data_IF_990777168365
#
_entry.id   IF_990777168365
#
_cell.length_a   1.000
_cell.length_b   1.000
_cell.length_c   1.000
_cell.angle_alpha   90.00
_cell.angle_beta   90.00
_cell.angle_gamma   90.00
#
_symmetry.space_group_name_H-M   'P 1'
#
loop_
_entity.id
_entity.type
_entity.pdbx_description
1 polymer ?
#
# COMPACT_ATOMS: atom_id res chain seq x y z
N UNK A 1 -10.84 -56.67 -18.48
CA UNK A 1 -10.08 -56.42 -17.07
C UNK A 1 -10.71 -55.97 -16.22
N UNK A 2 -10.68 -56.50 -14.75
CA UNK A 2 -10.90 -55.80 -13.46
C UNK A 2 -11.79 -54.99 -12.70
N UNK A 3 -12.86 -55.60 -12.45
CA UNK A 3 -14.07 -55.60 -11.68
C UNK A 3 -13.18 -54.73 -10.14
N UNK A 4 -13.84 -53.55 -9.70
CA UNK A 4 -13.44 -53.09 -8.94
C UNK A 4 -13.69 -54.07 -7.12
N UNK A 5 -12.57 -54.35 -5.91
CA UNK A 5 -12.55 -54.97 -4.84
C UNK A 5 -13.79 -55.13 -4.51
N UNK A 6 -14.15 -56.01 -3.41
CA UNK A 6 -14.96 -55.89 -2.48
C UNK A 6 -14.71 -55.99 -1.22
N UNK A 7 -15.06 -54.80 -0.17
CA UNK A 7 -14.32 -54.85 1.13
C UNK A 7 -15.23 -55.77 1.86
N UNK A 8 -15.02 -56.14 2.83
CA UNK A 8 -15.95 -57.00 3.67
C UNK A 8 -16.93 -55.57 4.50
N UNK A 9 -18.23 -56.23 4.78
CA UNK A 9 -19.00 -55.63 5.79
C UNK A 9 -18.34 -56.44 7.13
N UNK A 10 -18.25 -55.20 7.89
CA UNK A 10 -17.81 -56.07 9.60
C UNK A 10 -19.06 -54.79 10.02
N UNK A 11 -19.93 -55.69 10.31
CA UNK A 11 -21.09 -55.26 11.77
C UNK A 11 -20.31 -54.87 12.98
N UNK A 12 -20.96 -53.96 13.84
CA UNK A 12 -20.94 -54.25 14.96
C UNK A 12 -22.71 -53.76 15.77
N UNK A 13 -22.83 -54.57 15.76
CA UNK A 13 -24.15 -54.66 16.97
C UNK A 13 -23.30 -54.40 18.08
N UNK A 14 -23.85 -52.70 19.06
CA UNK A 14 -23.82 -52.66 20.02
C UNK A 14 -24.55 -51.44 20.41
N UNK A 15 -25.85 -51.47 20.74
CA UNK A 15 -26.61 -50.74 21.66
C UNK A 15 -26.57 -49.54 21.58
N UNK A 16 -28.00 -48.80 20.95
CA UNK A 16 -28.16 -47.45 21.16
C UNK A 16 -27.86 -46.73 22.14
N UNK A 17 -27.07 -45.50 22.49
CA UNK A 17 -27.17 -44.69 22.77
C UNK A 17 -27.01 -43.41 22.05
N UNK A 18 -28.13 -42.42 22.83
CA UNK A 18 -28.42 -41.36 22.04
C UNK A 18 -27.35 -40.09 21.88
N UNK A 19 -27.42 -40.01 21.13
CA UNK A 19 -26.39 -38.44 21.01
C UNK A 19 -26.95 -37.45 21.60
N UNK A 20 -26.11 -36.90 23.06
CA UNK A 20 -26.67 -35.84 23.25
C UNK A 20 -25.93 -34.58 22.29
N UNK A 21 -27.28 -33.78 22.21
CA UNK A 21 -26.89 -32.64 21.28
C UNK A 21 -25.58 -32.15 21.48
N UNK A 22 -24.98 -32.17 19.53
CA UNK A 22 -23.75 -31.57 19.84
C UNK A 22 -23.91 -29.86 20.12
N UNK A 23 -22.86 -29.14 20.95
CA UNK A 23 -23.19 -27.91 20.88
C UNK A 23 -22.75 -27.27 19.45
N UNK A 24 -24.23 -26.53 19.40
CA UNK A 24 -23.83 -25.49 17.89
C UNK A 24 -22.92 -24.77 18.27
N UNK A 25 -21.67 -24.83 18.15
CA UNK A 25 -20.81 -23.62 17.64
C UNK A 25 -19.35 -23.81 17.77
N UNK A 26 -18.46 -24.49 16.68
CA UNK A 26 -16.52 -24.31 16.93
C UNK A 26 -16.01 -23.12 17.50
N UNK A 27 -16.88 -21.93 17.24
CA UNK A 27 -16.20 -21.22 17.55
C UNK A 27 -16.70 -20.73 18.77
N UNK A 28 -17.30 -21.22 20.01
CA UNK A 28 -17.62 -21.17 21.24
C UNK A 28 -16.76 -22.25 21.95
N UNK A 29 -16.09 -23.44 21.42
CA UNK A 29 -15.33 -24.30 22.56
C UNK A 29 -13.92 -23.83 22.28
N UNK A 30 -13.82 -22.95 20.92
CA UNK A 30 -12.55 -22.41 20.60
C UNK A 30 -11.98 -20.79 21.23
N UNK A 31 -13.28 -20.60 21.88
CA UNK A 31 -13.18 -19.29 22.91
C UNK A 31 -13.03 -19.91 23.56
N UNK A 32 -13.82 -20.99 24.61
CA UNK A 32 -13.62 -21.58 25.83
C UNK A 32 -12.61 -22.32 25.95
N UNK A 33 -11.87 -22.95 24.85
CA UNK A 33 -10.20 -23.41 25.22
C UNK A 33 -9.50 -21.61 25.16
N UNK A 34 -9.79 -21.19 24.47
CA UNK A 34 -8.77 -19.72 24.79
C UNK A 34 -8.78 -18.80 26.45
N UNK A 35 -10.24 -18.97 26.41
CA UNK A 35 -10.48 -18.44 27.49
C UNK A 35 -9.67 -19.56 28.88
N UNK A 36 -10.11 -20.78 28.36
CA UNK A 36 -10.05 -21.98 29.66
C UNK A 36 -8.13 -21.40 30.01
N UNK A 37 -7.50 -20.95 28.80
CA UNK A 37 -5.55 -20.93 28.85
C UNK A 37 -5.42 -19.33 29.39
N UNK A 38 -6.40 -18.47 29.58
CA UNK A 38 -6.71 -17.50 29.97
C UNK A 38 -6.93 -17.65 32.16
N UNK A 39 -7.36 -18.62 32.24
CA UNK A 39 -7.92 -19.10 33.55
C UNK A 39 -6.24 -18.81 34.66
N UNK A 40 -4.89 -19.07 33.73
CA UNK A 40 -3.41 -18.98 34.81
C UNK A 40 -2.73 -17.35 33.90
N UNK A 41 -3.67 -16.20 34.63
CA UNK A 41 -2.64 -15.31 34.73
C UNK A 41 -2.98 -14.37 33.64
N UNK A 42 -2.63 -13.05 33.75
CA UNK A 42 -2.64 -12.08 32.91
C UNK A 42 -1.51 -12.25 31.40
N UNK A 43 -1.07 -13.50 30.90
CA UNK A 43 -0.20 -14.39 30.41
C UNK A 43 -0.17 -15.03 29.51
N UNK A 44 0.41 -15.08 28.35
CA UNK A 44 0.29 -15.87 27.01
C UNK A 44 1.77 -16.20 26.73
N UNK A 45 2.10 -17.43 25.81
CA UNK A 45 3.06 -18.06 25.45
C UNK A 45 2.99 -18.17 24.37
N UNK A 46 4.05 -17.07 23.15
CA UNK A 46 4.12 -17.45 21.86
C UNK A 46 5.09 -17.49 20.85
N UNK A 47 5.44 -17.79 20.31
CA UNK A 47 6.79 -18.06 19.25
C UNK A 47 6.66 -16.89 18.30
N UNK A 48 7.86 -16.68 18.49
CA UNK A 48 8.87 -15.42 18.12
C UNK A 48 10.30 -15.65 17.48
N UNK A 49 9.96 -15.52 15.90
CA UNK A 49 11.51 -16.19 15.43
C UNK A 49 11.57 -17.66 15.89
N UNK A 50 10.79 -18.50 15.97
CA UNK A 50 11.10 -19.94 16.14
C UNK A 50 11.77 -19.91 17.92
N UNK A 51 11.57 -18.80 18.91
CA UNK A 51 12.16 -18.75 20.63
C UNK A 51 10.76 -18.33 20.96
N UNK A 52 10.13 -19.01 22.33
CA UNK A 52 8.91 -18.92 22.60
C UNK A 52 9.31 -17.76 23.73
N UNK A 53 8.22 -16.47 23.31
CA UNK A 53 8.13 -15.43 24.50
C UNK A 53 7.48 -15.47 25.01
N UNK A 54 7.25 -15.14 26.32
CA UNK A 54 6.64 -15.13 27.82
C UNK A 54 5.91 -13.46 27.47
N UNK A 55 4.67 -13.45 27.06
CA UNK A 55 4.17 -11.85 27.31
C UNK A 55 2.95 -11.90 28.30
N UNK A 56 3.26 -10.36 28.79
CA UNK A 56 2.51 -10.19 29.99
C UNK A 56 1.31 -9.06 29.27
N UNK A 57 -0.19 -8.88 29.28
CA UNK A 57 -0.56 -8.07 28.81
C UNK A 57 -0.97 -7.07 29.93
N UNK A 58 -0.34 -5.95 29.59
CA UNK A 58 -0.73 -4.55 30.01
C UNK A 58 -0.93 -3.72 29.40
N UNK A 59 -1.79 -2.63 30.48
CA UNK A 59 -2.72 -1.23 30.09
C UNK A 59 -2.40 -0.15 30.36
N UNK A 60 -2.10 0.84 29.96
CA UNK A 60 -1.85 2.17 29.69
C UNK A 60 -2.94 2.80 29.73
N UNK A 61 -3.08 3.70 30.82
CA UNK A 61 -4.29 4.54 30.56
C UNK A 61 -4.33 5.76 29.79
N UNK A 62 -5.39 6.10 29.34
CA UNK A 62 -5.73 7.12 28.05
C UNK A 62 -4.58 7.94 28.00
N UNK A 63 -4.41 8.97 29.06
CA UNK A 63 -3.85 10.57 28.82
C UNK A 63 -2.09 10.26 29.11
N UNK A 64 -1.62 8.94 29.23
CA UNK A 64 -0.48 8.24 29.42
C UNK A 64 0.31 7.58 28.32
N UNK A 65 -0.86 7.50 27.45
CA UNK A 65 -0.08 6.18 25.87
C UNK A 65 0.81 7.19 25.18
N UNK A 66 0.58 8.35 25.25
CA UNK A 66 1.54 9.19 24.33
C UNK A 66 3.03 9.02 24.94
N UNK A 67 2.59 9.07 26.46
CA UNK A 67 4.40 9.30 27.39
C UNK A 67 4.85 8.29 27.65
N UNK A 68 4.34 7.31 27.96
CA UNK A 68 4.46 5.67 28.23
C UNK A 68 4.64 4.90 27.44
N UNK A 69 4.17 4.91 26.37
CA UNK A 69 4.94 4.01 25.08
C UNK A 69 5.51 4.90 23.89
N UNK A 70 6.38 3.98 23.03
CA UNK A 70 6.92 4.33 21.88
C UNK A 70 6.85 3.38 20.97
N UNK A 71 6.84 3.60 19.85
CA UNK A 71 6.77 2.88 18.39
C UNK A 71 8.46 2.64 18.02
N UNK A 72 8.59 1.60 18.06
CA UNK A 72 9.85 0.75 17.70
C UNK A 72 10.39 1.78 16.18
N UNK A 73 11.94 2.03 16.13
CA UNK A 73 12.48 2.92 15.29
C UNK A 73 12.73 1.74 13.81
N UNK A 74 12.40 0.70 14.26
CA UNK A 74 12.50 -0.18 12.78
C UNK A 74 11.15 -0.28 12.31
N UNK A 75 9.99 0.52 12.52
CA UNK A 75 8.77 0.23 12.53
C UNK A 75 8.61 1.19 11.22
N UNK A 76 8.69 0.98 9.72
CA UNK A 76 8.39 1.44 8.27
C UNK A 76 7.02 2.42 8.35
N UNK A 77 6.53 2.43 9.33
CA UNK A 77 4.94 3.25 9.16
C UNK A 77 5.55 4.73 9.80
N UNK A 78 5.02 5.62 9.00
CA UNK A 78 5.69 6.95 9.19
C UNK A 78 4.12 7.52 9.74
N UNK A 79 4.76 7.78 11.29
CA UNK A 79 3.50 8.47 12.49
C UNK A 79 2.65 9.10 12.02
N UNK A 80 3.18 10.37 10.98
CA UNK A 80 2.78 11.67 11.00
C UNK A 80 1.72 11.54 9.93
N UNK A 81 1.06 10.08 9.28
CA UNK A 81 0.14 10.03 8.45
C UNK A 81 -1.16 9.20 8.81
N UNK A 82 -0.87 9.14 10.38
CA UNK A 82 -1.75 7.99 11.12
C UNK A 82 -2.79 9.12 11.73
N UNK A 83 -3.27 10.05 10.72
CA UNK A 83 -4.57 11.53 11.06
C UNK A 83 -5.73 10.81 11.58
N UNK A 84 -6.57 11.50 11.64
CA UNK A 84 -8.37 10.88 12.08
C UNK A 84 -8.44 10.08 10.97
N UNK A 85 -8.60 10.68 9.43
CA UNK A 85 -8.99 10.36 8.31
C UNK A 85 -8.32 8.81 7.94
N UNK A 86 -7.52 9.01 8.81
CA UNK A 86 -6.81 7.40 8.23
C UNK A 86 -6.58 6.28 8.90
N UNK A 87 -7.28 6.42 10.14
CA UNK A 87 -7.77 5.71 11.01
C UNK A 87 -9.08 5.42 11.47
N UNK A 88 -9.80 6.18 10.54
CA UNK A 88 -11.08 5.58 10.25
C UNK A 88 -12.35 4.38 10.71
N UNK A 89 -11.10 3.30 10.01
CA UNK A 89 -11.53 1.82 10.02
C UNK A 89 -11.23 1.66 11.89
N UNK A 90 -10.65 2.22 12.92
CA UNK A 90 -10.18 2.12 14.23
C UNK A 90 -10.91 2.58 15.05
N UNK A 91 -11.18 4.12 14.79
CA UNK A 91 -11.61 4.65 15.67
C UNK A 91 -13.28 4.72 16.19
N UNK A 92 -14.18 4.59 15.32
CA UNK A 92 -15.51 3.96 15.91
C UNK A 92 -15.32 2.78 16.69
N UNK A 93 -14.71 1.74 16.57
CA UNK A 93 -14.52 0.38 17.29
C UNK A 93 -13.52 0.91 18.29
N UNK A 94 -12.51 1.66 18.88
CA UNK A 94 -12.02 1.98 20.00
C UNK A 94 -13.41 3.11 20.80
N UNK A 95 -13.70 3.74 20.08
CA UNK A 95 -14.92 4.86 21.02
C UNK A 95 -16.52 3.73 21.33
N UNK A 96 -16.59 2.58 20.97
CA UNK A 96 -17.75 1.72 21.15
C UNK A 96 -17.64 0.35 22.05
N UNK A 97 -16.09 -0.06 22.02
CA UNK A 97 -15.15 -1.35 22.39
C UNK A 97 -14.11 -1.41 23.04
N UNK A 98 -13.54 -0.11 22.79
CA UNK A 98 -12.11 0.12 23.48
C UNK A 98 -11.18 -1.01 22.13
N UNK A 99 -10.02 -1.05 22.68
CA UNK A 99 -8.99 -2.07 22.00
C UNK A 99 -8.97 -3.25 22.24
N UNK A 100 -9.64 -4.36 21.15
CA UNK A 100 -9.98 -5.13 21.16
C UNK A 100 -8.93 -6.28 21.07
N UNK A 101 -7.64 -5.79 20.00
CA UNK A 101 -6.46 -6.66 20.09
C UNK A 101 -5.81 -5.83 20.65
N UNK A 102 -4.52 -6.35 21.53
CA UNK A 102 -3.75 -5.95 21.81
C UNK A 102 -2.53 -5.67 21.16
N UNK A 103 -1.48 -4.67 21.14
CA UNK A 103 -0.49 -4.59 20.72
C UNK A 103 1.11 -5.57 21.23
N UNK A 104 1.56 -5.61 20.45
CA UNK A 104 3.16 -6.35 21.02
C UNK A 104 3.99 -5.17 21.16
N UNK A 105 4.92 -5.44 22.40
CA UNK A 105 6.41 -4.63 22.47
C UNK A 105 7.22 -5.66 23.46
N UNK A 106 8.29 -3.97 24.06
CA UNK A 106 9.54 -5.06 25.15
C UNK A 106 9.05 -3.97 26.15
N UNK A 107 9.74 -4.01 27.41
CA UNK A 107 9.74 -2.97 28.22
C UNK A 107 11.18 -3.15 27.89
N UNK A 108 11.04 -0.74 27.74
CA UNK A 108 12.52 -0.52 28.10
C UNK A 108 12.53 0.86 29.08
N UNK A 109 13.28 1.59 29.55
CA UNK A 109 13.59 2.79 30.76
C UNK A 109 12.87 3.18 30.18
N UNK A 110 12.40 3.75 29.51
CA UNK A 110 11.34 4.80 29.14
C UNK A 110 9.91 4.21 29.12
N UNK A 111 9.54 3.35 29.19
CA UNK A 111 8.44 2.76 28.96
C UNK A 111 8.29 1.56 27.70
N UNK A 112 7.13 1.41 27.48
CA UNK A 112 6.67 0.21 26.24
C UNK A 112 7.59 0.42 25.07
N UNK A 113 8.03 0.12 24.35
CA UNK A 113 8.15 -0.24 22.92
C UNK A 113 7.37 -0.57 22.22
N UNK A 114 6.89 -0.48 21.40
CA UNK A 114 5.64 -1.37 20.36
C UNK A 114 6.17 -1.71 19.28
N UNK A 115 6.20 -2.81 18.90
CA UNK A 115 6.49 -3.43 17.87
C UNK A 115 5.40 -3.50 16.56
N UNK A 116 4.46 -4.21 17.05
CA UNK A 116 2.97 -4.15 15.96
C UNK A 116 1.79 -3.38 16.84
N UNK A 117 1.41 -2.37 16.10
CA UNK A 117 -0.06 -1.97 16.69
C UNK A 117 0.03 -0.33 16.86
N UNK A 118 1.31 0.31 16.05
CA UNK A 118 1.39 2.16 15.57
C UNK A 118 0.01 1.89 15.67
N UNK A 119 -1.13 1.81 14.20
CA UNK A 119 -2.20 2.63 14.27
C UNK A 119 -3.01 2.52 15.39
N UNK A 120 -2.97 1.36 16.32
CA UNK A 120 -3.80 1.35 17.07
C UNK A 120 -3.50 1.63 18.61
N UNK A 121 -1.99 2.24 18.78
CA UNK A 121 -1.72 3.34 19.40
C UNK A 121 -2.08 4.68 19.32
N UNK A 122 -1.73 5.16 17.95
CA UNK A 122 -2.32 6.57 17.58
C UNK A 122 -3.66 6.33 17.83
N UNK A 123 -4.58 5.51 17.68
CA UNK A 123 -6.08 5.42 17.75
C UNK A 123 -6.48 5.85 19.10
N UNK A 124 -5.50 5.06 19.88
CA UNK A 124 -6.02 5.12 21.18
C UNK A 124 -5.89 6.67 22.03
N UNK A 125 -4.77 7.03 21.41
CA UNK A 125 -4.08 8.90 21.87
C UNK A 125 -5.43 9.72 21.22
N UNK A 126 -5.64 9.37 20.43
CA UNK A 126 -7.03 10.28 19.16
C UNK A 126 -8.24 10.06 20.29
N UNK A 127 -8.51 8.99 20.71
CA UNK A 127 -9.69 8.59 21.23
C UNK A 127 -10.02 8.96 22.62
N UNK A 128 -8.78 9.22 23.12
CA UNK A 128 -8.26 8.97 24.72
C UNK A 128 -8.77 7.99 25.44
N UNK A 129 -8.40 6.58 24.50
CA UNK A 129 -8.46 5.24 24.98
C UNK A 129 -7.69 4.76 25.84
N UNK A 130 -7.79 3.54 26.58
CA UNK A 130 -6.79 2.60 27.00
C UNK A 130 -6.25 1.96 26.07
N UNK A 131 -5.08 1.82 26.33
CA UNK A 131 -3.89 1.38 25.29
C UNK A 131 -3.11 -0.46 26.33
N UNK A 132 -3.99 -1.64 25.05
CA UNK A 132 -3.29 -2.74 25.57
C UNK A 132 -2.23 -3.56 24.77
N UNK A 133 -1.09 -3.42 25.48
CA UNK A 133 0.05 -4.18 24.95
C UNK A 133 0.65 -5.43 25.84
N UNK A 134 0.82 -6.53 24.89
CA UNK A 134 1.39 -7.61 25.21
C UNK A 134 3.00 -7.59 25.32
N UNK A 135 3.27 -7.49 26.69
CA UNK A 135 4.64 -7.29 26.87
C UNK A 135 5.66 -8.38 27.01
N UNK A 136 6.75 -8.48 26.32
CA UNK A 136 7.82 -9.58 26.27
C UNK A 136 8.83 -9.21 26.17
N UNK A 137 9.99 -10.35 26.85
CA UNK A 137 11.54 -10.04 26.61
C UNK A 137 11.87 -10.29 25.25
N UNK A 138 12.38 -9.28 24.20
CA UNK A 138 12.36 -8.88 23.11
C UNK A 138 13.24 -8.62 22.44
N UNK A 139 14.05 -9.28 21.75
CA UNK A 139 15.57 -8.28 21.11
C UNK A 139 15.01 -7.99 19.92
N UNK A 140 15.86 -7.11 19.62
CA UNK A 140 15.60 -6.79 17.75
C UNK A 140 14.91 -7.14 17.06
N UNK A 141 15.51 -8.59 16.62
CA UNK A 141 15.29 -9.41 15.27
C UNK A 141 13.42 -9.71 15.95
N UNK A 142 13.42 -9.64 17.06
CA UNK A 142 12.00 -10.21 17.12
C UNK A 142 10.89 -8.84 17.41
N UNK A 143 11.82 -7.70 17.13
CA UNK A 143 10.55 -6.42 17.51
C UNK A 143 11.16 -6.46 15.60
N UNK A 144 12.06 -6.49 14.82
CA UNK A 144 11.53 -6.21 13.53
C UNK A 144 10.73 -7.86 13.01
N UNK A 145 10.85 -8.96 13.49
CA UNK A 145 10.31 -9.83 13.01
C UNK A 145 8.35 -9.66 13.23
N UNK A 146 8.40 -9.32 14.55
CA UNK A 146 6.70 -8.77 14.77
C UNK A 146 6.48 -7.38 13.93
N UNK A 147 6.96 -6.48 13.60
CA UNK A 147 6.67 -4.90 12.45
C UNK A 147 6.12 -6.01 11.75
N UNK A 148 7.23 -6.58 10.60
CA UNK A 148 6.90 -7.09 9.26
C UNK A 148 5.76 -8.14 9.69
N UNK A 149 5.47 -8.99 10.61
CA UNK A 149 4.23 -9.86 10.70
C UNK A 149 3.04 -8.64 10.65
N UNK A 150 3.27 -7.55 11.25
CA UNK A 150 1.74 -6.58 11.31
C UNK A 150 1.79 -6.03 9.93
N UNK A 151 2.72 -5.27 9.23
CA UNK A 151 2.98 -4.80 8.27
C UNK A 151 2.62 -5.91 6.89
N UNK A 152 2.56 -7.04 7.09
CA UNK A 152 2.16 -8.23 5.92
C UNK A 152 0.43 -8.16 6.42
N UNK A 153 0.35 -8.46 7.27
CA UNK A 153 -1.25 -8.04 7.51
C UNK A 153 -2.21 -7.15 7.38
N UNK A 154 -1.68 -6.07 7.66
CA UNK A 154 -2.00 -4.53 7.13
C UNK A 154 -0.70 -3.83 6.34
N UNK A 155 -0.67 -4.02 5.18
CA UNK A 155 -0.06 -3.29 4.09
C UNK A 155 0.79 -2.08 4.63
N UNK A 156 2.18 -1.05 4.42
CA UNK A 156 2.49 0.06 4.41
C UNK A 156 1.95 0.67 2.80
N UNK A 157 1.56 1.95 3.06
CA UNK A 157 1.41 2.62 2.00
C UNK A 157 2.98 2.84 0.48
N UNK A 158 2.95 2.41 -0.76
CA UNK A 158 3.85 2.79 -1.41
C UNK A 158 5.02 3.66 -1.24
N UNK A 159 4.52 5.02 -0.40
CA UNK A 159 5.79 5.46 -0.30
C UNK A 159 6.60 5.00 0.80
N UNK A 160 5.85 4.39 2.03
CA UNK A 160 6.44 3.94 3.55
C UNK A 160 7.02 2.89 3.25
N UNK A 161 7.04 2.00 2.08
CA UNK A 161 7.57 0.39 1.96
C UNK A 161 8.78 1.36 0.64
N UNK A 162 8.29 2.39 0.29
CA UNK A 162 9.56 2.82 -0.44
C UNK A 162 10.89 3.73 0.07
N UNK A 163 10.23 4.17 1.61
CA UNK A 163 11.24 4.52 2.27
C UNK A 163 12.10 3.38 2.82
N UNK A 164 11.99 1.98 2.82
CA UNK A 164 12.06 0.78 3.84
C UNK A 164 13.17 0.71 2.74
N UNK A 165 12.87 0.24 0.91
CA UNK A 165 13.53 -0.32 0.13
C UNK A 165 14.68 0.55 -0.38
N UNK A 166 14.62 1.65 0.06
CA UNK A 166 15.74 3.05 -0.63
C UNK A 166 17.05 2.70 0.58
N UNK A 167 16.63 2.65 2.07
CA UNK A 167 17.48 2.34 3.22
C UNK A 167 18.20 0.90 2.89
N UNK A 168 17.57 -0.01 2.91
CA UNK A 168 17.95 -1.81 2.68
C UNK A 168 18.72 -1.45 1.35
N UNK A 169 18.86 -0.83 0.36
CA UNK A 169 19.38 -0.77 -1.13
C UNK A 169 20.56 -0.44 -0.43
N UNK A 170 20.60 1.57 0.30
CA UNK A 170 21.68 1.52 0.47
C UNK A 170 22.60 0.77 1.60
N UNK A 171 22.22 -0.05 2.79
CA UNK A 171 22.87 -0.27 3.75
C UNK A 171 23.16 -1.71 3.52
N UNK A 172 22.23 -2.72 2.60
CA UNK A 172 22.38 -4.08 2.86
C UNK A 172 23.17 -4.51 1.38
N UNK A 173 22.77 -3.90 0.17
CA UNK A 173 22.40 -4.32 -0.96
C UNK A 173 23.38 -3.55 -2.23
N UNK A 174 24.02 -2.17 -1.13
CA UNK A 174 25.07 -2.02 -2.56
C UNK A 174 24.47 -0.92 -3.38
N UNK A 175 22.99 -0.82 -3.16
CA UNK A 175 22.15 -0.14 -4.86
C UNK A 175 22.01 -1.03 -5.78
N UNK A 176 22.11 -2.19 -5.53
CA UNK A 176 21.56 -3.67 -6.27
C UNK A 176 19.74 -4.03 -6.25
N UNK A 177 19.42 -3.09 -6.95
CA UNK A 177 17.84 -3.31 -7.09
C UNK A 177 17.50 -4.50 -7.36
N UNK A 178 18.23 -5.70 -8.34
CA UNK A 178 17.88 -7.13 -8.40
C UNK A 178 18.20 -8.20 -7.52
N UNK A 179 18.94 -7.58 -6.34
CA UNK A 179 19.51 -8.90 -5.18
C UNK A 179 18.11 -8.26 -3.92
N UNK A 180 18.04 -7.24 -3.77
CA UNK A 180 16.61 -6.88 -3.00
C UNK A 180 15.23 -7.83 -3.92
N UNK A 181 15.28 -7.68 -4.86
CA UNK A 181 14.03 -8.25 -5.30
C UNK A 181 14.07 -9.46 -5.27
N UNK A 182 15.13 -10.25 -5.27
CA UNK A 182 15.72 -11.59 -4.79
C UNK A 182 15.37 -12.11 -3.69
N UNK A 183 15.74 -11.14 -2.76
CA UNK A 183 15.54 -11.18 -1.38
C UNK A 183 14.32 -10.82 -0.54
N UNK A 184 13.37 -10.25 -0.98
CA UNK A 184 12.24 -9.82 -0.62
C UNK A 184 11.28 -10.51 -1.46
N UNK A 185 11.46 -11.15 -2.52
CA UNK A 185 10.10 -12.24 -3.38
C UNK A 185 9.22 -11.16 -4.24
N UNK A 186 10.05 -10.03 -4.36
CA UNK A 186 9.35 -8.62 -4.87
C UNK A 186 9.65 -8.16 -6.50
N UNK A 187 9.05 -8.05 -7.38
CA UNK A 187 9.85 -7.70 -9.02
C UNK A 187 10.54 -6.21 -8.51
N UNK A 188 11.11 -6.23 -9.35
CA UNK A 188 12.43 -4.73 -9.46
C UNK A 188 11.66 -3.41 -9.71
N UNK A 189 10.62 -3.84 -10.86
CA UNK A 189 9.82 -2.96 -11.12
C UNK A 189 9.02 -2.28 -9.65
N UNK A 190 7.88 -2.84 -8.64
CA UNK A 190 7.64 -2.40 -7.77
C UNK A 190 8.55 -2.12 -7.03
N UNK A 191 9.83 -2.73 -6.29
CA UNK A 191 11.03 -1.46 -5.88
C UNK A 191 11.23 -0.66 -6.14
N UNK A 192 11.07 -0.48 -7.61
CA UNK A 192 11.59 1.03 -8.37
C UNK A 192 10.44 1.80 -8.15
N UNK A 193 9.11 1.52 -8.21
CA UNK A 193 8.11 2.27 -8.24
C UNK A 193 8.30 2.78 -6.83
N UNK A 194 8.18 1.72 -5.65
CA UNK A 194 8.40 2.07 -4.35
C UNK A 194 8.83 3.70 -4.41
N UNK A 195 10.50 3.11 -4.55
CA UNK A 195 11.63 3.98 -4.06
C UNK A 195 11.54 5.50 -4.84
N UNK A 196 10.80 5.24 -6.44
CA UNK A 196 10.73 6.67 -6.59
C UNK A 196 9.35 7.45 -6.17
N UNK A 197 8.34 6.88 -5.54
CA UNK A 197 7.51 7.33 -4.74
C UNK A 197 8.33 8.08 -3.63
N UNK A 198 8.74 7.26 -2.99
CA UNK A 198 8.95 7.84 -1.48
C UNK A 198 10.06 9.08 -1.66
N UNK A 199 10.77 9.30 -2.98
CA UNK A 199 11.41 10.59 -2.95
C UNK A 199 10.46 11.77 -3.09
N UNK A 200 9.28 11.61 -3.13
CA UNK A 200 8.27 12.60 -3.30
C UNK A 200 7.99 13.53 -1.65
N UNK A 201 8.06 14.85 -1.45
CA UNK A 201 8.17 15.88 -0.69
C UNK A 201 6.58 14.90 0.58
N UNK A 202 6.76 15.01 1.45
CA UNK A 202 5.56 14.32 2.37
C UNK A 202 4.84 15.10 2.48
N UNK A 203 4.39 16.23 2.51
CA UNK A 203 3.54 17.41 1.97
C UNK A 203 2.72 17.14 0.88
N UNK A 204 2.93 16.87 -0.03
CA UNK A 204 2.39 16.20 -1.57
C UNK A 204 1.63 14.46 -0.95
N UNK A 205 2.17 13.86 0.13
CA UNK A 205 1.83 13.07 0.95
C UNK A 205 0.58 13.11 1.60
N UNK A 206 0.86 14.18 2.09
CA UNK A 206 -0.18 14.51 3.39
C UNK A 206 -1.46 15.32 2.48
N UNK A 207 -1.51 15.27 1.21
CA UNK A 207 -2.84 16.07 0.67
C UNK A 207 -3.97 14.68 0.56
N UNK A 208 -3.48 13.53 0.45
CA UNK A 208 -3.93 12.14 0.46
C UNK A 208 -4.98 12.04 1.86
N UNK A 209 -6.04 11.26 2.19
CA UNK A 209 -6.86 11.27 3.45
C UNK A 209 -5.92 9.95 4.15
N UNK A 210 -5.54 8.39 2.99
CA UNK A 210 -4.55 7.51 3.63
C UNK A 210 -3.52 8.00 2.35
N UNK A 211 -2.02 7.63 3.19
CA UNK A 211 -1.12 7.27 2.31
C UNK A 211 -0.59 6.27 1.09
N UNK A 212 -1.75 5.13 1.53
CA UNK A 212 -2.20 4.21 0.41
C UNK A 212 -3.00 4.51 -0.39
N UNK A 213 -3.79 5.80 -0.66
CA UNK A 213 -4.62 5.82 -1.58
C UNK A 213 -3.63 6.02 -2.77
N UNK A 214 -2.72 6.70 -2.68
CA UNK A 214 -1.23 7.10 -3.81
C UNK A 214 -0.94 5.59 -4.11
N UNK A 215 -1.11 5.24 -5.30
CA UNK A 215 -0.46 3.55 -5.58
C UNK A 215 1.10 4.19 -6.02
N UNK A 216 1.99 2.94 -5.86
CA UNK A 216 2.79 3.04 -6.79
C UNK A 216 3.64 3.69 -8.33
N UNK A 217 2.15 3.50 -8.41
CA UNK A 217 2.66 3.58 -9.95
C UNK A 217 2.20 4.93 -10.78
N UNK A 218 1.22 5.20 -9.77
CA UNK A 218 0.56 6.99 -9.85
C UNK A 218 1.91 7.69 -9.20
N UNK A 219 2.52 7.57 -8.25
CA UNK A 219 3.66 7.68 -6.97
C UNK A 219 4.77 8.17 -8.06
N UNK A 220 5.17 6.90 -8.52
CA UNK A 220 6.57 7.09 -9.72
C UNK A 220 6.14 7.91 -11.13
N UNK A 221 4.93 8.12 -11.34
CA UNK A 221 5.03 8.88 -12.39
C UNK A 221 4.27 10.58 -12.25
N UNK A 222 4.52 11.01 -10.83
CA UNK A 222 4.15 11.80 -10.01
C UNK A 222 5.55 12.57 -10.19
N UNK A 223 6.22 11.70 -9.49
CA UNK A 223 7.66 11.73 -8.98
C UNK A 223 8.28 12.29 -10.67
N UNK A 224 8.48 11.37 -11.36
CA UNK A 224 9.01 11.89 -12.67
C UNK A 224 8.20 13.21 -13.54
N UNK A 225 7.37 13.37 -12.99
CA UNK A 225 6.63 14.49 -14.02
C UNK A 225 7.43 16.13 -13.04
N UNK A 226 7.68 15.87 -11.82
CA UNK A 226 7.96 16.97 -10.95
C UNK A 226 9.66 16.89 -11.08
N UNK A 227 10.43 16.20 -11.53
CA UNK A 227 11.75 16.08 -11.88
C UNK A 227 12.12 17.68 -12.54
N UNK A 228 13.12 18.37 -11.41
CA UNK A 228 12.97 19.82 -12.19
C UNK A 228 12.09 20.76 -12.07
N UNK A 229 10.99 20.58 -11.73
CA UNK A 229 9.91 21.25 -11.12
C UNK A 229 9.32 21.51 -9.52
N UNK A 230 10.18 21.42 -8.84
CA UNK A 230 9.93 20.95 -7.21
C UNK A 230 9.47 22.04 -6.88
N UNK A 231 9.86 23.40 -7.29
CA UNK A 231 9.49 24.61 -7.01
C UNK A 231 7.63 24.57 -7.72
N UNK A 232 7.37 24.61 -8.21
CA UNK A 232 5.90 24.17 -8.96
C UNK A 232 5.29 22.99 -8.33
N UNK A 233 5.53 22.14 -7.88
CA UNK A 233 5.26 20.74 -6.95
C UNK A 233 4.59 21.09 -5.96
N UNK A 234 5.73 21.94 -5.07
CA UNK A 234 5.33 22.84 -3.71
C UNK A 234 4.56 23.75 -3.76
N UNK A 235 4.24 25.15 -4.79
CA UNK A 235 3.63 25.71 -5.00
C UNK A 235 2.33 25.26 -5.06
N UNK A 236 1.77 24.37 -5.91
CA UNK A 236 0.56 23.56 -5.95
C UNK A 236 0.00 22.85 -4.98
N UNK A 237 1.11 22.11 -3.93
CA UNK A 237 0.49 21.76 -3.21
C UNK A 237 0.15 22.42 -1.72
N UNK A 238 1.18 23.67 -1.47
CA UNK A 238 0.10 24.49 -0.73
C UNK A 238 -0.93 25.09 -0.88
N UNK A 239 -0.80 25.45 -2.95
CA UNK A 239 -2.42 25.85 -2.65
C UNK A 239 -3.45 24.25 -2.81
N UNK A 240 -3.29 23.79 -2.50
CA UNK A 240 -4.26 22.20 -2.30
C UNK A 240 -4.83 21.88 -1.03
N UNK A 241 -3.26 22.32 -0.38
CA UNK A 241 -3.53 22.56 1.64
C UNK A 241 -4.49 23.65 1.82
N UNK A 242 -3.95 24.34 1.37
CA UNK A 242 -4.97 26.12 1.53
C UNK A 242 -6.48 25.68 0.90
N UNK A 243 -6.88 25.37 0.15
CA UNK A 243 -8.10 24.84 -0.29
C UNK A 243 -8.55 24.04 0.70
N UNK A 244 -8.19 22.78 1.04
CA UNK A 244 -8.58 22.22 2.32
C UNK A 244 -9.08 22.70 3.85
N UNK A 245 -8.40 23.32 3.87
CA UNK A 245 -7.95 24.50 5.22
C UNK A 245 -9.49 25.30 4.87
N UNK A 246 -10.37 25.81 3.53
CA UNK A 246 -11.44 26.56 3.70
C UNK A 246 -12.71 25.57 3.35
N UNK A 247 -12.20 24.45 3.52
CA UNK A 247 -13.40 23.39 3.86
C UNK A 247 -13.48 22.33 2.28
N UNK A 248 -12.93 22.81 1.29
CA UNK A 248 -12.72 21.88 -0.46
C UNK A 248 -12.33 20.75 0.10
N UNK A 249 -13.36 19.36 -0.19
CA UNK A 249 -12.87 17.92 -0.05
C UNK A 249 -12.30 17.64 -1.48
N UNK A 250 -11.23 17.37 -1.68
CA UNK A 250 -10.48 16.74 -2.73
C UNK A 250 -10.20 14.98 -3.01
N UNK A 251 -10.80 14.57 -3.67
CA UNK A 251 -10.66 13.09 -3.59
C UNK A 251 -9.36 12.75 -4.47
N UNK A 252 -8.78 11.64 -4.23
CA UNK A 252 -7.28 10.67 -4.58
C UNK A 252 -7.22 11.38 -6.12
N UNK A 253 -8.06 10.76 -6.60
CA UNK A 253 -8.00 10.93 -8.72
C UNK A 253 -7.89 12.69 -8.74
N UNK A 254 -9.05 13.59 -7.95
CA UNK A 254 -8.72 15.18 -8.21
C UNK A 254 -7.24 14.94 -7.75
N UNK A 255 -7.02 15.43 -6.77
CA UNK A 255 -5.56 15.57 -5.95
C UNK A 255 -4.33 15.57 -7.13
N UNK A 256 -4.45 13.63 -7.87
CA UNK A 256 -3.32 13.53 -9.12
C UNK A 256 -3.88 14.51 -9.84
N UNK A 257 -4.99 14.51 -10.30
CA UNK A 257 -5.06 15.42 -11.96
C UNK A 257 -4.70 16.69 -11.57
N UNK A 258 -5.13 17.22 -10.76
CA UNK A 258 -4.09 18.78 -10.13
C UNK A 258 -3.01 19.07 -10.05
N UNK A 259 -2.52 18.00 -9.87
CA UNK A 259 -0.59 17.63 -9.31
C UNK A 259 -0.22 17.43 -10.66
N UNK A 260 -0.47 16.71 -11.36
CA UNK A 260 0.11 16.34 -13.10
C UNK A 260 -0.28 17.03 -13.92
N UNK A 261 -1.74 18.04 -13.81
CA UNK A 261 -1.72 18.77 -15.01
C UNK A 261 -0.76 20.36 -14.50
N UNK A 262 -0.87 20.71 -13.06
CA UNK A 262 0.58 21.51 -12.84
C UNK A 262 1.68 21.44 -13.08
N UNK A 263 2.21 20.37 -13.22
CA UNK A 263 3.64 19.81 -13.44
C UNK A 263 3.80 19.54 -15.12
N UNK A 264 2.89 19.47 -16.27
CA UNK A 264 2.70 19.26 -16.94
C UNK A 264 2.55 20.11 -17.93
N UNK A 265 1.91 21.82 -17.47
CA UNK A 265 1.90 22.76 -18.25
C UNK A 265 2.83 23.10 -19.42
N UNK A 266 4.08 23.13 -19.06
CA UNK A 266 5.29 23.62 -19.76
C UNK A 266 5.90 22.22 -20.31
N UNK A 267 5.33 20.83 -20.22
CA UNK A 267 6.10 19.96 -21.32
C UNK A 267 4.84 19.76 -22.43
N UNK A 268 4.13 19.90 -22.53
CA UNK A 268 3.05 20.18 -23.42
C UNK A 268 3.65 20.85 -24.72
N UNK A 269 3.58 20.37 -25.43
CA UNK A 269 3.76 21.04 -26.91
C UNK A 269 2.13 21.01 -27.14
N UNK A 270 1.04 21.90 -26.82
CA UNK A 270 -0.23 21.92 -27.38
C UNK A 270 -0.79 20.13 -28.07
N UNK A 271 -1.22 19.64 -27.80
CA UNK A 271 -1.11 18.36 -28.60
C UNK A 271 -2.24 19.13 -29.92
N UNK A 272 -1.54 19.00 -30.70
CA UNK A 272 -2.11 19.69 -31.90
C UNK A 272 -2.76 18.20 -32.61
N UNK A 273 -4.16 18.44 -32.04
CA UNK A 273 -4.81 17.45 -32.40
C UNK A 273 -4.61 17.23 -33.67
N UNK A 274 -4.20 15.85 -34.00
CA UNK A 274 -3.89 15.86 -35.61
C UNK A 274 -4.94 15.68 -36.36
N UNK A 275 -4.73 16.46 -37.24
CA UNK A 275 -6.34 17.03 -37.99
C UNK A 275 -6.01 15.59 -38.99
N UNK A 276 -7.11 14.71 -39.34
CA UNK A 276 -7.18 13.56 -40.37
C UNK A 276 -8.35 14.11 -41.53
N UNK A 277 -7.97 14.34 -42.43
CA UNK A 277 -8.41 14.91 -43.21
C UNK A 277 -8.40 13.54 -45.00
N UNK A 278 -9.56 13.18 -44.96
CA UNK A 278 -9.96 12.24 -45.94
C UNK A 278 -9.77 12.58 -47.28
N UNK A 279 -9.11 12.60 -48.19
CA UNK A 279 -8.62 12.94 -49.16
C UNK A 279 -9.61 11.94 -50.26
N UNK A 280 -10.15 10.94 -50.07
CA UNK A 280 -10.92 9.65 -50.98
C UNK A 280 -10.97 8.59 -50.27
N UNK A 281 -11.57 7.70 -51.03
CA UNK A 281 -11.79 6.04 -50.58
C UNK A 281 -10.33 5.67 -50.68
N UNK A 282 -9.61 5.27 -49.18
CA UNK A 282 -8.07 4.41 -49.70
C UNK A 282 -7.42 5.53 -49.18
N UNK A 283 -7.71 6.68 -49.29
CA UNK A 283 -6.47 7.73 -49.12
C UNK A 283 -6.86 9.01 -47.74
N UNK A 284 -5.82 9.08 -46.89
CA UNK A 284 -5.73 9.70 -45.65
C UNK A 284 -4.59 10.35 -45.39
N UNK A 285 -4.77 11.92 -45.20
CA UNK A 285 -3.41 12.74 -44.73
C UNK A 285 -3.87 12.76 -43.46
N UNK A 286 -2.64 12.58 -41.99
CA UNK A 286 -2.71 12.78 -40.94
C UNK A 286 -1.65 13.85 -40.97
N UNK A 287 -2.11 15.05 -40.54
CA UNK A 287 -1.02 16.34 -39.89
C UNK A 287 -0.84 16.52 -38.70
N UNK A 288 0.31 16.17 -38.38
CA UNK A 288 0.84 16.32 -36.96
C UNK A 288 1.83 17.76 -37.02
N UNK A 289 1.43 18.59 -36.51
CA UNK A 289 2.39 19.75 -36.23
C UNK A 289 3.20 20.13 -38.00
N UNK A 290 5.06 20.09 -38.08
CA UNK A 290 5.31 20.42 -39.25
C UNK A 290 5.90 19.23 -39.99
N UNK A 291 4.87 17.95 -39.47
CA UNK A 291 4.91 16.33 -40.22
C UNK A 291 3.07 16.13 -40.80
N UNK A 292 3.45 15.89 -42.16
CA UNK A 292 2.47 15.35 -42.84
C UNK A 292 2.66 13.46 -43.51
N UNK A 293 1.21 12.79 -42.70
CA UNK A 293 1.32 11.19 -43.24
C UNK A 293 0.45 11.07 -43.77
N UNK A 294 0.71 10.60 -45.21
CA UNK A 294 0.16 9.99 -46.09
C UNK A 294 -0.63 8.49 -45.69
N UNK A 295 -1.18 7.86 -45.94
CA UNK A 295 -1.65 6.96 -45.98
C UNK A 295 -2.57 6.38 -46.87
N UNK A 296 -1.71 5.70 -48.10
CA UNK A 296 -2.91 5.75 -49.32
C UNK A 296 -2.82 3.85 -49.54
N UNK A 297 -4.07 3.52 -49.64
CA UNK A 297 -4.17 1.40 -49.91
C UNK A 297 -4.02 1.63 -51.38
N UNK A 298 -3.28 0.69 -51.56
CA UNK A 298 -2.53 0.73 -53.06
C UNK A 298 -4.05 -0.58 -53.82
N UNK A 299 -4.56 -0.87 -53.07
CA UNK A 299 -5.65 -1.80 -53.37
C UNK A 299 -7.28 -0.85 -54.41
N UNK A 300 -7.55 0.19 -53.50
CA UNK A 300 -7.96 1.32 -54.32
C UNK A 300 -7.90 2.52 -54.49
N UNK A 301 -6.59 3.26 -54.30
CA UNK A 301 -5.61 4.02 -55.00
C UNK A 301 -5.08 3.80 -56.59
N UNK A 302 -4.95 3.93 -57.67
CA UNK A 302 -4.42 3.72 -58.73
C UNK A 302 -3.19 3.92 -58.88
N UNK A 303 -2.14 3.59 -59.30
CA UNK A 303 -0.61 3.42 -59.39
C UNK A 303 0.13 4.69 -59.94
N UNK A 304 -0.99 5.00 -61.17
CA UNK A 304 -0.82 6.41 -61.52
C UNK A 304 -1.29 7.54 -60.71
N UNK A 305 -1.89 7.73 -59.86
CA UNK A 305 -2.28 8.39 -59.30
C UNK A 305 -0.74 8.88 -57.76
N UNK A 306 -0.02 7.48 -57.39
CA UNK A 306 0.82 7.54 -56.76
C UNK A 306 1.82 7.98 -57.33
N UNK A 307 2.24 7.45 -58.28
CA UNK A 307 3.64 8.01 -59.03
C UNK A 307 3.35 9.69 -59.42
N UNK A 308 2.26 10.25 -59.68
CA UNK A 308 1.81 11.44 -59.46
C UNK A 308 2.58 12.22 -58.45
N UNK A 309 1.83 11.82 -57.53
CA UNK A 309 2.12 12.40 -56.19
C UNK A 309 3.34 12.33 -55.74
N UNK A 310 4.25 11.35 -56.30
CA UNK A 310 5.51 10.99 -56.02
C UNK A 310 6.65 12.25 -56.74
N UNK A 311 6.18 12.26 -58.06
CA UNK A 311 6.49 13.49 -58.95
C UNK A 311 6.20 14.90 -58.57
N UNK A 312 5.12 14.84 -58.08
CA UNK A 312 5.32 16.06 -57.60
C UNK A 312 5.81 16.42 -55.78
N UNK A 313 6.13 15.29 -55.31
CA UNK A 313 6.69 15.71 -54.16
C UNK A 313 8.39 16.04 -54.73
N UNK A 314 8.76 15.09 -55.81
CA UNK A 314 10.26 15.16 -55.81
C UNK A 314 10.66 16.49 -56.72
N UNK A 315 9.63 16.89 -57.01
CA UNK A 315 9.84 18.15 -57.51
C UNK A 315 9.65 19.39 -56.84
N UNK A 316 10.94 19.55 -55.73
CA UNK A 316 11.22 20.94 -55.19
C UNK A 316 12.66 21.39 -55.61
N UNK A 317 12.44 22.51 -56.22
CA UNK A 317 12.86 23.91 -56.55
C UNK A 317 14.88 23.88 -56.12
N UNK A 318 15.17 24.26 -57.30
CA UNK A 318 16.33 25.21 -57.43
C UNK A 318 15.41 26.50 -56.62
#
# INVERSE_FOLDING_TARGET
>A
MKRAPIIPKSSPSSAATIPAAAPAAPMVDSLIARVGAMAKGNTIVLPVCGRDVKFTLETVAAGEVEKTTRVWAGNERVQAFLTEDALDDLIPSFLLNGQQTPAFGRQVKEGIEVADGSRRRMTAILTSSEYRVLVGNLDDEQMNALCKLGNDYRPTSAYERGKRYALRLEKEFANNISALADAEGISRKIITRCVNTSKLPQEVISLFSHPGELSARAGEQLYRASEGKDALLAEKTQSLLAGRKNGLLYDADDILQELTAALTKDTSPARVSAEKKQLGPGATAQYKGKKVLFTLDRTKVSEELIVQLEELLTRRRT
#
